data_IF_435050111617
#
_entry.id   IF_435050111617
#
_cell.length_a   1.000
_cell.length_b   1.000
_cell.length_c   1.000
_cell.angle_alpha   90.00
_cell.angle_beta   90.00
_cell.angle_gamma   90.00
#
_symmetry.space_group_name_H-M   'P 1'
#
loop_
_entity.id
_entity.type
_entity.pdbx_description
1 polymer ?
#
# COMPACT_ATOMS: atom_id res chain seq x y z
N UNK A 1 28.68 -27.98 -15.59
CA UNK A 1 28.06 -26.49 -15.66
C UNK A 1 26.29 -27.51 -15.69
N UNK A 2 26.21 -27.42 -14.08
CA UNK A 2 24.53 -26.95 -13.59
C UNK A 2 24.31 -25.63 -13.84
N UNK A 3 23.69 -25.84 -14.68
CA UNK A 3 23.78 -24.44 -16.06
C UNK A 3 23.32 -23.15 -15.85
N UNK A 4 23.90 -21.94 -16.56
CA UNK A 4 23.70 -20.61 -16.05
C UNK A 4 22.03 -20.68 -15.89
N UNK A 5 21.13 -21.25 -16.98
CA UNK A 5 19.96 -21.44 -17.19
C UNK A 5 19.27 -21.85 -15.51
N UNK A 6 20.01 -22.73 -14.94
CA UNK A 6 18.98 -23.24 -13.73
C UNK A 6 19.72 -22.06 -12.52
N UNK A 7 20.73 -20.95 -12.32
CA UNK A 7 20.53 -20.21 -11.44
C UNK A 7 20.59 -19.20 -11.97
N UNK A 8 19.44 -18.67 -13.12
CA UNK A 8 18.59 -17.24 -13.52
C UNK A 8 17.14 -18.37 -13.07
N UNK A 9 16.84 -19.41 -13.35
CA UNK A 9 15.46 -20.20 -13.03
C UNK A 9 15.20 -19.71 -11.73
N UNK A 10 16.43 -20.12 -10.45
CA UNK A 10 16.13 -20.14 -9.17
C UNK A 10 16.11 -18.57 -9.03
N UNK A 11 17.16 -17.71 -9.37
CA UNK A 11 16.71 -16.02 -9.02
C UNK A 11 15.50 -15.93 -9.36
N UNK A 12 14.87 -16.41 -10.35
CA UNK A 12 13.62 -15.89 -11.26
C UNK A 12 12.53 -16.09 -9.80
N UNK A 13 12.29 -17.35 -9.89
CA UNK A 13 11.56 -17.90 -8.78
C UNK A 13 12.00 -17.37 -7.62
N UNK A 14 12.63 -16.72 -7.02
CA UNK A 14 12.90 -16.08 -5.95
C UNK A 14 12.68 -14.55 -6.10
N UNK A 15 12.84 -13.45 -6.88
CA UNK A 15 11.95 -12.21 -7.19
C UNK A 15 10.89 -12.41 -7.11
N UNK A 16 10.19 -13.47 -7.93
CA UNK A 16 8.65 -13.85 -8.29
C UNK A 16 8.28 -13.93 -6.55
N UNK A 17 8.42 -14.50 -5.66
CA UNK A 17 8.55 -14.85 -4.82
C UNK A 17 8.12 -13.71 -3.48
N UNK A 18 9.48 -12.34 -4.02
CA UNK A 18 9.42 -11.34 -3.37
C UNK A 18 8.05 -10.52 -3.65
N UNK A 19 8.46 -10.24 -4.92
CA UNK A 19 6.67 -9.72 -5.44
C UNK A 19 5.40 -9.68 -4.95
N UNK A 20 5.22 -11.52 -4.79
CA UNK A 20 3.91 -12.02 -4.39
C UNK A 20 3.84 -11.74 -2.78
N UNK A 21 5.03 -11.62 -1.72
CA UNK A 21 4.86 -10.74 -0.58
C UNK A 21 4.41 -9.43 -0.69
N UNK A 22 5.11 -8.59 -1.62
CA UNK A 22 5.03 -7.33 -1.61
C UNK A 22 3.25 -6.83 -1.98
N UNK A 23 2.93 -7.97 -3.39
CA UNK A 23 1.61 -7.49 -3.32
C UNK A 23 0.44 -7.67 -2.37
N UNK A 24 1.02 -8.68 -1.48
CA UNK A 24 0.00 -9.15 -0.39
C UNK A 24 -0.24 -7.76 0.65
N UNK A 25 1.26 -7.41 0.99
CA UNK A 25 1.14 -6.17 1.93
C UNK A 25 0.41 -4.82 1.31
N UNK A 26 0.81 -4.88 0.07
CA UNK A 26 0.00 -3.72 -0.86
C UNK A 26 -1.87 -3.79 -0.49
N UNK A 27 -1.91 -5.01 -0.67
CA UNK A 27 -3.88 -5.62 -0.54
C UNK A 27 -4.10 -5.19 0.89
N UNK A 28 -2.87 -5.39 1.78
CA UNK A 28 -3.73 -5.70 3.26
C UNK A 28 -3.24 -4.03 3.50
N UNK A 29 -2.91 -3.08 2.95
CA UNK A 29 -2.14 -1.82 3.46
C UNK A 29 -3.74 -1.14 2.39
N UNK A 30 -4.05 -1.47 1.42
CA UNK A 30 -5.14 -0.59 0.83
C UNK A 30 -6.31 -1.03 1.49
N UNK A 31 -6.77 -2.03 2.21
CA UNK A 31 -7.64 -2.32 2.63
C UNK A 31 -7.91 -1.98 4.44
N UNK A 32 -6.51 -1.66 4.97
CA UNK A 32 -6.79 -0.82 6.33
C UNK A 32 -6.97 0.90 5.59
N UNK A 33 -6.43 1.37 4.51
CA UNK A 33 -6.78 2.74 3.64
C UNK A 33 -8.23 2.71 3.53
N UNK A 34 -8.73 1.45 3.13
CA UNK A 34 -10.32 1.80 3.04
C UNK A 34 -11.29 1.87 4.16
N UNK A 35 -10.68 1.13 5.38
CA UNK A 35 -10.87 1.00 6.99
C UNK A 35 -10.90 2.15 7.82
N UNK A 36 -9.36 2.97 7.60
CA UNK A 36 -9.74 4.32 7.77
C UNK A 36 -10.29 5.58 7.32
N UNK A 37 -10.67 5.41 6.03
CA UNK A 37 -11.19 6.55 5.03
C UNK A 37 -12.83 6.27 5.78
N UNK A 38 -13.32 4.75 6.09
CA UNK A 38 -14.85 4.64 6.60
C UNK A 38 -14.83 5.13 7.62
N UNK A 39 -13.73 5.28 8.75
CA UNK A 39 -13.95 5.58 10.15
C UNK A 39 -13.94 7.21 10.06
N UNK A 40 -13.53 7.77 9.14
CA UNK A 40 -13.06 9.55 8.89
C UNK A 40 -14.27 10.25 8.63
N UNK A 41 -15.28 9.34 7.46
CA UNK A 41 -16.68 9.38 6.96
C UNK A 41 -16.90 9.75 8.12
N UNK A 42 -17.56 8.68 8.66
CA UNK A 42 -18.25 8.38 10.07
C UNK A 42 -18.14 9.70 11.22
N UNK A 43 -17.28 10.08 11.28
CA UNK A 43 -16.61 10.95 12.05
C UNK A 43 -17.11 12.07 11.56
N UNK A 44 -16.80 12.22 10.73
CA UNK A 44 -16.92 13.61 9.71
C UNK A 44 -18.88 13.89 9.61
N UNK A 45 -19.53 12.94 9.62
CA UNK A 45 -21.23 12.42 9.15
C UNK A 45 -21.75 12.96 10.78
N UNK A 46 -20.68 12.77 11.81
CA UNK A 46 -21.44 12.92 13.45
C UNK A 46 -20.88 14.56 13.35
N UNK A 47 -19.87 14.48 13.61
CA UNK A 47 -19.58 16.05 13.34
C UNK A 47 -20.55 17.03 12.70
N UNK A 48 -21.00 17.01 11.90
CA UNK A 48 -21.75 17.30 10.62
C UNK A 48 -23.34 17.12 11.42
N UNK A 49 -23.67 15.99 12.67
CA UNK A 49 -24.89 16.23 12.52
C UNK A 49 -24.88 17.18 14.31
N UNK A 50 -23.32 17.12 14.82
CA UNK A 50 -23.39 18.05 15.85
C UNK A 50 -23.55 19.91 15.42
N UNK A 51 -23.15 19.97 14.03
CA UNK A 51 -23.06 21.80 13.80
C UNK A 51 -24.04 21.68 12.93
N UNK A 52 -24.66 20.90 12.65
CA UNK A 52 -26.19 21.01 11.79
C UNK A 52 -27.78 21.81 12.39
N UNK A 53 -27.05 21.71 13.96
CA UNK A 53 -28.03 22.60 14.79
C UNK A 53 -28.71 23.85 15.06
N UNK A 54 -30.09 23.96 14.53
CA UNK A 54 -30.44 25.17 14.89
C UNK A 54 -31.48 25.53 15.92
N UNK A 55 -31.53 26.40 16.55
CA UNK A 55 -32.70 26.82 17.88
C UNK A 55 -31.03 27.64 19.22
N UNK A 56 -32.16 27.40 20.25
CA UNK A 56 -31.43 27.99 21.58
C UNK A 56 -30.90 26.80 22.50
N UNK A 57 -30.23 26.25 22.69
CA UNK A 57 -29.84 25.12 23.66
C UNK A 57 -29.40 25.93 24.91
N UNK A 58 -30.28 25.37 25.94
CA UNK A 58 -29.57 24.98 27.15
C UNK A 58 -27.75 25.42 27.67
N UNK A 59 -27.50 26.63 28.32
CA UNK A 59 -25.92 26.32 28.57
C UNK A 59 -25.28 24.48 28.46
N UNK A 60 -25.55 24.06 29.78
CA UNK A 60 -25.49 22.23 30.47
C UNK A 60 -25.46 21.32 28.52
N UNK A 61 -26.27 21.72 27.74
CA UNK A 61 -26.66 21.13 26.40
C UNK A 61 -25.48 21.75 25.05
N UNK A 62 -25.21 22.96 25.53
CA UNK A 62 -24.24 23.17 24.70
C UNK A 62 -22.78 23.03 25.32
N UNK A 63 -22.26 22.77 26.25
CA UNK A 63 -21.57 22.41 27.12
C UNK A 63 -20.80 20.81 26.65
N UNK A 64 -22.18 20.14 27.03
CA UNK A 64 -22.23 18.59 26.53
C UNK A 64 -21.70 18.45 25.03
N UNK A 65 -22.27 19.66 24.08
CA UNK A 65 -21.78 19.35 22.52
C UNK A 65 -20.56 19.55 22.13
N UNK A 66 -20.35 20.77 22.98
CA UNK A 66 -18.49 21.32 22.87
C UNK A 66 -18.10 19.76 23.30
N UNK A 67 -18.11 19.10 24.20
CA UNK A 67 -17.37 18.32 24.31
C UNK A 67 -17.25 16.77 23.82
N UNK A 68 -18.36 16.44 23.04
CA UNK A 68 -18.47 16.03 22.16
C UNK A 68 -18.08 15.87 20.97
N UNK A 69 -18.06 17.52 20.40
CA UNK A 69 -17.72 18.12 18.75
C UNK A 69 -15.94 17.76 19.34
N UNK A 70 -15.05 18.56 20.59
CA UNK A 70 -13.69 18.15 21.08
C UNK A 70 -13.02 16.85 20.76
N UNK A 71 -14.20 15.59 21.15
CA UNK A 71 -13.40 14.25 21.19
C UNK A 71 -13.32 14.12 19.68
N UNK A 72 -14.61 14.21 19.11
CA UNK A 72 -14.06 13.48 17.50
C UNK A 72 -13.38 14.94 16.67
N UNK A 73 -13.37 15.82 17.27
CA UNK A 73 -11.93 16.24 16.58
C UNK A 73 -10.49 15.28 16.37
N UNK A 74 -10.53 15.17 18.11
CA UNK A 74 -9.16 14.38 18.56
C UNK A 74 -9.43 12.92 17.44
N UNK A 75 -10.21 12.53 17.27
CA UNK A 75 -10.51 11.13 16.59
C UNK A 75 -10.33 11.59 15.29
N UNK A 76 -10.94 12.74 14.40
CA UNK A 76 -10.41 13.30 13.34
C UNK A 76 -8.86 13.27 12.96
N UNK A 77 -8.37 14.20 13.70
CA UNK A 77 -7.22 14.45 13.70
C UNK A 77 -6.42 12.92 13.96
N UNK A 78 -6.67 11.64 14.61
CA UNK A 78 -5.99 10.68 14.70
C UNK A 78 -5.98 9.94 13.51
N UNK A 79 -6.83 9.81 12.72
CA UNK A 79 -7.20 9.33 11.00
C UNK A 79 -6.57 10.16 10.49
N UNK A 80 -6.46 11.30 10.29
CA UNK A 80 -5.86 12.16 9.55
C UNK A 80 -3.76 11.49 9.46
N UNK A 81 -3.65 11.92 10.64
CA UNK A 81 -2.55 11.24 11.15
C UNK A 81 -2.04 9.74 10.30
N UNK A 82 -3.08 8.56 10.78
CA UNK A 82 -3.09 7.55 10.09
C UNK A 82 -2.85 7.36 8.77
N UNK A 83 -4.27 7.90 8.06
CA UNK A 83 -3.78 8.16 6.94
C UNK A 83 -2.58 8.63 6.07
N UNK A 84 -2.04 9.27 6.51
CA UNK A 84 -1.04 10.17 6.03
C UNK A 84 0.30 8.72 6.41
N UNK A 85 0.08 8.70 7.19
CA UNK A 85 1.07 7.34 7.78
C UNK A 85 0.96 5.85 6.89
N UNK A 86 -0.15 5.24 6.65
CA UNK A 86 -0.45 4.81 5.43
C UNK A 86 -0.27 4.93 4.15
N UNK A 87 -0.49 6.34 3.31
CA UNK A 87 -0.09 6.84 2.38
C UNK A 87 1.99 6.71 2.01
N UNK A 88 2.30 7.03 3.46
CA UNK A 88 4.22 6.88 3.05
C UNK A 88 4.07 5.29 3.21
N UNK A 89 3.80 4.43 3.54
CA UNK A 89 3.98 3.28 3.48
C UNK A 89 3.43 2.48 2.36
N UNK A 90 2.41 2.90 1.68
CA UNK A 90 1.99 2.71 0.37
C UNK A 90 3.02 3.00 -0.73
N UNK A 91 3.45 4.49 -0.76
CA UNK A 91 4.85 5.07 -1.68
C UNK A 91 5.91 4.15 -1.67
N UNK A 92 6.31 4.18 -0.22
CA UNK A 92 7.82 3.04 0.16
C UNK A 92 7.48 1.64 -0.50
N UNK A 93 6.39 0.89 -0.59
CA UNK A 93 5.87 -0.01 -1.01
C UNK A 93 5.56 -0.18 -2.45
N UNK A 94 5.31 0.78 -3.10
CA UNK A 94 5.46 0.73 -4.82
C UNK A 94 6.69 1.63 -4.92
N UNK A 95 7.49 1.99 -4.55
CA UNK A 95 9.31 2.24 -4.75
C UNK A 95 9.85 0.90 -4.78
N UNK A 96 9.74 -0.05 -4.13
CA UNK A 96 10.24 -1.66 -3.56
C UNK A 96 9.67 -2.59 -5.20
N UNK A 97 8.40 -2.31 -4.98
CA UNK A 97 7.80 -3.05 -6.36
C UNK A 97 8.67 -2.62 -7.59
N UNK A 98 8.37 -1.16 -7.99
CA UNK A 98 9.00 -0.78 -9.27
C UNK A 98 10.51 -1.23 -9.11
N UNK A 99 11.51 -0.98 -7.98
CA UNK A 99 13.00 -1.59 -8.27
C UNK A 99 13.16 -3.09 -8.43
N UNK A 100 12.04 -3.97 -7.60
CA UNK A 100 11.93 -5.28 -7.97
C UNK A 100 11.77 -6.00 -9.38
N UNK A 101 10.52 -5.21 -10.02
CA UNK A 101 9.93 -5.30 -11.31
C UNK A 101 11.35 -4.95 -12.56
N UNK A 102 12.32 -4.44 -12.11
CA UNK A 102 12.92 -3.55 -12.70
C UNK A 102 13.89 -4.95 -12.94
N UNK A 103 14.53 -4.95 -11.50
CA UNK A 103 15.39 -6.74 -11.36
C UNK A 103 14.84 -7.47 -12.18
N UNK A 104 13.47 -8.35 -12.26
CA UNK A 104 13.03 -9.11 -12.79
C UNK A 104 13.16 -8.71 -14.56
N UNK A 105 12.75 -7.42 -14.89
CA UNK A 105 13.14 -7.71 -16.41
C UNK A 105 14.60 -7.20 -16.52
N UNK A 106 15.19 -7.30 -15.76
CA UNK A 106 17.01 -7.30 -16.24
C UNK A 106 16.92 -8.69 -16.37
N UNK A 107 16.97 -9.24 -15.23
CA UNK A 107 17.03 -10.79 -15.36
C UNK A 107 16.46 -11.81 -17.01
N UNK A 108 15.28 -11.51 -16.94
CA UNK A 108 14.40 -12.13 -18.29
C UNK A 108 16.03 -11.20 -19.41
N UNK A 109 16.13 -10.44 -19.93
CA UNK A 109 16.63 -9.92 -20.63
C UNK A 109 18.28 -10.98 -20.81
N UNK A 110 18.76 -11.23 -19.26
CA UNK A 110 19.60 -11.15 -19.36
C UNK A 110 19.76 -12.99 -19.79
N UNK A 111 18.41 -14.15 -19.48
CA UNK A 111 17.89 -14.82 -19.90
C UNK A 111 18.34 -15.01 -21.05
N UNK A 112 16.85 -14.28 -22.00
CA UNK A 112 16.78 -14.34 -23.43
C UNK A 112 18.68 -14.22 -24.38
N UNK A 113 19.64 -13.55 -23.67
CA UNK A 113 21.10 -13.50 -24.32
C UNK A 113 21.79 -14.67 -23.84
N UNK A 114 21.40 -15.33 -22.88
CA UNK A 114 22.04 -16.49 -22.75
C UNK A 114 21.65 -17.46 -23.27
N UNK A 115 20.14 -17.82 -23.42
CA UNK A 115 18.94 -18.75 -24.31
C UNK A 115 19.51 -18.78 -25.78
N UNK A 116 19.96 -17.18 -26.39
CA UNK A 116 20.25 -16.95 -27.80
C UNK A 116 21.52 -17.65 -28.06
N UNK A 117 22.28 -17.29 -26.89
CA UNK A 117 24.11 -17.76 -27.50
C UNK A 117 23.98 -19.25 -27.08
N UNK A 118 23.23 -19.88 -26.14
CA UNK A 118 22.98 -21.35 -26.23
C UNK A 118 22.49 -22.06 -27.39
N UNK A 119 21.39 -21.60 -28.29
CA UNK A 119 21.13 -21.93 -28.96
C UNK A 119 22.01 -21.62 -31.13
N UNK A 120 22.73 -20.58 -30.28
CA UNK A 120 23.78 -20.26 -31.84
C UNK A 120 24.57 -21.65 -31.84
N UNK A 121 25.35 -21.24 -30.64
CA UNK A 121 26.07 -22.56 -30.18
C UNK A 121 25.46 -24.05 -30.83
N UNK A 122 24.48 -24.46 -30.57
CA UNK A 122 24.24 -25.60 -31.08
C UNK A 122 24.11 -25.32 -32.59
N UNK A 123 23.92 -24.62 -33.00
CA UNK A 123 23.30 -24.50 -34.17
C UNK A 123 24.71 -24.38 -35.26
N UNK A 124 26.06 -24.87 -34.82
CA UNK A 124 27.22 -23.81 -35.30
C UNK A 124 28.47 -25.33 -35.23
N UNK A 125 27.53 -26.24 -34.15
CA UNK A 125 28.18 -27.48 -34.00
C UNK A 125 27.48 -28.77 -34.32
#
# INVERSE_FOLDING_TARGET
>A
METLLEIIARREKQLRGKLAVLDQQQQALISEQQVCQTRALAVNARLKELTDWQGTLSCHLLLDKKLQMARLFTQAQSFLTQRQQLDNQYQQLVSQQSKLQENVNALMKRKEKITMVLNDAYYQS
#
